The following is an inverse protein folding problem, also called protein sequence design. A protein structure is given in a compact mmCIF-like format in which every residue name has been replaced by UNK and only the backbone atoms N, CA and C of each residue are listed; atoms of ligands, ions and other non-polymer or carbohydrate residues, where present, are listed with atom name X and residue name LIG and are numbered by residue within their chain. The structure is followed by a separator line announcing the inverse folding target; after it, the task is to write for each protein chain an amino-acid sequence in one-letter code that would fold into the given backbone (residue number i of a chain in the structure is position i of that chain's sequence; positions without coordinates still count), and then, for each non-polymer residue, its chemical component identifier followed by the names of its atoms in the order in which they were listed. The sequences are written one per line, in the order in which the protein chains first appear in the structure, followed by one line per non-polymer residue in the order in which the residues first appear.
data_IF_357962726736
#
_entry.id   IF_357962726736
#
_cell.length_a   1.000
_cell.length_b   1.000
_cell.length_c   1.000
_cell.angle_alpha   90.00
_cell.angle_beta   90.00
_cell.angle_gamma   90.00
#
_symmetry.space_group_name_H-M   'P 1'
#
loop_
_entity.id
_entity.type
_entity.pdbx_description
1 polymer ?
#
# COMPACT_ATOMS: atom_id res chain seq x y z
N UNK A 1 2.44 12.98 -27.50
CA UNK A 1 2.90 12.22 -26.21
C UNK A 1 3.41 11.21 -26.74
N UNK A 2 5.00 11.01 -26.79
CA UNK A 2 5.84 10.52 -27.17
C UNK A 2 5.93 9.72 -25.09
N UNK A 3 5.42 8.73 -24.21
CA UNK A 3 5.97 7.97 -23.55
C UNK A 3 7.34 7.67 -23.82
N UNK A 4 8.37 7.55 -22.86
CA UNK A 4 9.49 6.93 -23.28
C UNK A 4 9.54 5.54 -22.96
N UNK A 5 10.28 4.86 -24.06
CA UNK A 5 10.11 3.06 -23.50
C UNK A 5 10.91 2.91 -22.91
N UNK A 6 11.55 3.35 -22.11
CA UNK A 6 12.35 3.20 -20.71
C UNK A 6 11.22 3.56 -19.62
N UNK A 7 10.27 4.39 -19.23
CA UNK A 7 9.43 4.65 -18.39
C UNK A 7 8.44 3.74 -18.67
N UNK A 8 8.05 3.43 -20.17
CA UNK A 8 6.82 2.09 -20.31
C UNK A 8 7.14 0.79 -19.38
N UNK A 9 8.89 0.76 -20.24
CA UNK A 9 9.55 -0.89 -19.18
C UNK A 9 9.14 -1.08 -18.15
N UNK A 10 9.75 0.36 -17.33
CA UNK A 10 9.32 0.48 -15.94
C UNK A 10 8.12 0.45 -15.07
N UNK A 11 7.02 0.60 -15.69
CA UNK A 11 5.66 0.66 -15.69
C UNK A 11 5.26 -0.91 -15.70
N UNK A 12 5.33 -1.34 -17.03
CA UNK A 12 5.55 -2.85 -17.27
C UNK A 12 5.99 -3.99 -16.74
N UNK A 13 7.61 -3.28 -15.79
CA UNK A 13 7.95 -4.43 -14.59
C UNK A 13 7.65 -3.82 -13.26
N UNK A 14 6.99 -2.98 -13.11
CA UNK A 14 6.26 -2.53 -12.16
C UNK A 14 4.82 -3.47 -11.79
N UNK A 15 3.85 -3.25 -12.48
CA UNK A 15 2.95 -3.92 -13.27
C UNK A 15 3.49 -5.79 -12.58
N UNK A 16 3.94 -6.16 -13.19
CA UNK A 16 4.33 -7.45 -13.33
C UNK A 16 5.38 -7.74 -11.89
N UNK A 17 5.59 -7.21 -11.61
CA UNK A 17 6.08 -7.26 -9.92
C UNK A 17 5.25 -7.16 -9.04
N UNK A 18 3.92 -5.99 -9.03
CA UNK A 18 2.84 -6.46 -7.93
C UNK A 18 1.98 -7.69 -8.72
N UNK A 19 1.96 -8.06 -9.86
CA UNK A 19 1.45 -9.35 -10.04
C UNK A 19 1.99 -10.69 -9.50
N UNK A 20 3.47 -10.78 -9.96
CA UNK A 20 4.03 -11.32 -9.25
C UNK A 20 4.73 -11.94 -7.64
N UNK A 21 4.49 -10.82 -6.85
CA UNK A 21 4.11 -10.77 -5.59
C UNK A 21 3.43 -10.55 -5.58
N UNK A 22 2.72 -12.71 -5.44
CA UNK A 22 1.84 -13.30 -5.12
C UNK A 22 1.76 -13.01 -3.37
N UNK A 23 0.91 -12.62 -2.72
CA UNK A 23 0.27 -12.60 -1.24
C UNK A 23 1.53 -12.78 -0.47
N UNK A 24 2.47 -11.02 -0.63
CA UNK A 24 3.46 -10.70 0.12
C UNK A 24 2.54 -10.70 1.58
N UNK A 25 2.88 -11.11 2.32
CA UNK A 25 2.37 -10.90 3.95
C UNK A 25 1.19 -10.00 3.81
N UNK A 26 -0.31 -10.41 4.07
CA UNK A 26 -0.69 -9.70 4.38
C UNK A 26 -0.66 -8.51 5.23
N UNK A 27 -1.43 -7.47 5.14
CA UNK A 27 -1.48 -6.96 6.46
C UNK A 27 -2.46 -7.60 7.51
N UNK A 28 -1.34 -7.60 8.96
CA UNK A 28 -2.11 -8.48 10.07
C UNK A 28 -2.73 -8.23 10.92
N UNK A 29 -3.52 -8.01 11.78
CA UNK A 29 -4.15 -8.12 12.46
C UNK A 29 -3.28 -7.07 13.55
N UNK A 30 -3.55 -5.76 13.86
CA UNK A 30 -2.70 -4.84 14.44
C UNK A 30 -1.36 -4.18 13.75
N UNK A 31 -1.22 -4.57 12.66
CA UNK A 31 -0.03 -4.00 12.06
C UNK A 31 -0.01 -2.62 11.56
N UNK A 32 -1.37 -1.79 11.63
CA UNK A 32 -1.30 -0.30 11.09
C UNK A 32 -1.53 0.42 12.54
N UNK A 33 -1.03 1.87 12.34
CA UNK A 33 -1.24 2.86 13.34
C UNK A 33 -2.58 3.54 12.24
N UNK A 34 -3.08 4.27 13.32
CA UNK A 34 -4.51 4.62 12.91
C UNK A 34 -4.42 5.53 11.55
N UNK A 35 -3.76 6.76 11.76
CA UNK A 35 -3.46 7.65 10.30
C UNK A 35 -3.05 6.50 9.29
N UNK A 36 -2.32 5.88 9.44
CA UNK A 36 -2.10 5.02 7.90
C UNK A 36 -3.21 4.33 7.58
N UNK A 37 -4.02 3.56 8.66
CA UNK A 37 -5.36 3.12 8.16
C UNK A 37 -6.15 3.88 7.15
N UNK A 38 -6.35 4.99 7.94
CA UNK A 38 -7.36 5.69 7.53
C UNK A 38 -7.09 6.44 6.23
N UNK A 39 -6.10 6.74 5.55
CA UNK A 39 -5.44 6.69 4.63
C UNK A 39 -5.49 5.90 3.25
N UNK A 40 -4.92 4.43 3.84
CA UNK A 40 -5.22 3.37 3.11
C UNK A 40 -6.94 3.30 2.86
N UNK A 41 -7.85 3.41 3.83
CA UNK A 41 -8.96 3.27 3.84
C UNK A 41 -9.91 4.19 3.09
N UNK A 42 -8.84 5.36 2.32
CA UNK A 42 -9.49 6.61 1.51
C UNK A 42 -9.13 5.89 0.03
N UNK A 43 -7.95 5.77 0.20
CA UNK A 43 -7.10 5.79 -0.88
C UNK A 43 -7.65 4.05 -1.65
N UNK A 44 -8.20 2.89 -0.62
CA UNK A 44 -8.98 1.87 -1.29
C UNK A 44 -10.85 2.17 -1.12
N UNK A 45 -11.08 3.50 -1.31
CA UNK A 45 -12.47 4.46 -1.40
C UNK A 45 -13.31 3.17 -0.88
N UNK A 46 -13.08 2.77 0.95
CA UNK A 46 -14.11 2.17 1.35
C UNK A 46 -15.29 3.29 2.53
N UNK A 47 -16.26 3.64 1.66
CA UNK A 47 -17.14 4.61 2.39
C UNK A 47 -17.84 4.29 3.42
N UNK A 48 -18.06 2.72 3.47
CA UNK A 48 -19.42 2.07 4.14
C UNK A 48 -18.63 2.51 5.75
N UNK A 49 -19.43 3.00 6.90
CA UNK A 49 -18.87 2.99 8.10
C UNK A 49 -18.83 1.78 9.01
N UNK A 50 -19.59 1.08 8.67
CA UNK A 50 -19.69 -0.52 9.81
C UNK A 50 -18.23 -0.82 8.91
N UNK A 51 -18.11 -1.30 7.73
CA UNK A 51 -17.02 -1.56 7.20
C UNK A 51 -15.74 -1.00 7.66
N UNK A 52 -15.52 0.18 7.55
CA UNK A 52 -14.20 0.97 7.82
C UNK A 52 -14.43 1.00 9.51
N UNK A 53 -15.17 0.36 10.41
CA UNK A 53 -15.18 0.29 11.67
C UNK A 53 -14.70 -1.25 11.93
N UNK A 54 -15.04 -1.99 11.27
CA UNK A 54 -14.70 -3.80 11.65
C UNK A 54 -13.30 -3.80 10.93
N UNK A 55 -13.01 -3.36 10.00
CA UNK A 55 -11.35 -2.68 9.22
C UNK A 55 -10.49 -2.32 10.04
N UNK A 56 -10.84 -1.31 11.07
CA UNK A 56 -10.02 -0.80 11.75
C UNK A 56 -10.00 -1.44 13.08
N UNK A 57 -11.00 -2.19 14.01
CA UNK A 57 -10.95 -3.17 14.92
C UNK A 57 -9.83 -4.20 14.60
N UNK A 58 -10.31 -4.42 13.07
CA UNK A 58 -8.82 -5.62 12.48
C UNK A 58 -7.31 -5.20 12.80
N UNK A 59 -7.44 -4.34 11.94
CA UNK A 59 -5.59 -3.97 11.23
C UNK A 59 -5.38 -2.93 12.47
N UNK A 60 -5.77 -2.05 12.99
CA UNK A 60 -5.72 -1.33 14.16
C UNK A 60 -5.35 -2.13 15.39
N UNK A 61 -6.49 -2.48 15.93
CA UNK A 61 -6.81 -2.49 17.19
C UNK A 61 -6.31 -4.31 17.38
N UNK A 62 -6.26 -4.71 16.48
CA UNK A 62 -5.24 -6.66 16.35
C UNK A 62 -7.02 -7.17 17.02
N UNK A 63 -7.96 -7.18 16.66
CA UNK A 63 -9.21 -8.08 16.84
C UNK A 63 -9.13 -9.10 15.78
N UNK A 64 -9.66 -10.47 16.14
CA UNK A 64 -9.32 -11.01 15.29
C UNK A 64 -10.68 -11.09 14.47
N UNK A 65 -10.85 -11.56 12.84
CA UNK A 65 -11.09 -11.08 11.70
C UNK A 65 -13.20 -11.22 11.98
N UNK A 66 -13.76 -12.33 12.74
CA UNK A 66 -14.64 -12.84 13.30
C UNK A 66 -15.71 -11.94 14.63
N UNK A 67 -14.32 -11.79 14.90
CA UNK A 67 -15.05 -10.65 15.90
C UNK A 67 -15.21 -9.17 16.00
N UNK A 68 -14.45 -8.78 14.76
CA UNK A 68 -14.50 -7.32 14.51
C UNK A 68 -15.99 -7.61 13.17
N UNK A 69 -16.39 -8.49 12.25
CA UNK A 69 -17.17 -9.01 11.49
C UNK A 69 -18.48 -8.98 12.26
N UNK A 70 -18.43 -9.66 13.79
CA UNK A 70 -19.80 -9.70 14.31
C UNK A 70 -20.15 -8.42 14.70
N UNK A 71 -18.59 -7.44 15.66
CA UNK A 71 -19.41 -6.55 16.51
C UNK A 71 -20.22 -5.38 15.31
N UNK A 72 -19.82 -5.21 14.21
CA UNK A 72 -20.02 -4.27 13.11
C UNK A 72 -21.34 -4.73 12.29
N UNK A 73 -22.05 -6.30 12.09
CA UNK A 73 -22.65 -6.61 11.79
C UNK A 73 -22.03 -6.75 9.75
N UNK A 74 -20.85 -6.98 9.73
CA UNK A 74 -19.74 -7.03 8.87
C UNK A 74 -20.09 -8.48 8.13
N UNK A 75 -20.93 -8.82 7.09
CA UNK A 75 -20.43 -10.71 6.42
C UNK A 75 -19.02 -10.77 6.54
N UNK A 76 -18.63 -11.81 7.15
CA UNK A 76 -17.26 -11.75 6.59
C UNK A 76 -16.47 -11.90 5.30
N UNK A 77 -17.53 -12.89 3.90
CA UNK A 77 -16.76 -12.37 3.30
C UNK A 77 -16.42 -11.22 2.19
N UNK A 78 -17.08 -10.48 2.73
CA UNK A 78 -17.50 -8.86 2.41
C UNK A 78 -16.17 -8.34 2.90
N UNK A 79 -16.00 -8.75 3.86
CA UNK A 79 -14.82 -8.15 4.71
C UNK A 79 -13.73 -9.02 4.24
N UNK A 80 -13.20 -9.80 3.93
CA UNK A 80 -11.82 -10.32 3.39
C UNK A 80 -11.64 -9.46 1.89
N UNK A 81 -13.25 -9.37 1.34
CA UNK A 81 -12.92 -9.09 -0.02
C UNK A 81 -11.87 -7.29 0.05
N UNK A 82 -12.55 -6.60 1.32
CA UNK A 82 -12.38 -5.85 1.28
C UNK A 82 -10.72 -5.31 2.15
N UNK A 83 -10.34 -6.39 3.18
CA UNK A 83 -9.11 -6.53 3.29
C UNK A 83 -8.30 -6.40 2.15
N UNK A 84 -8.50 -7.38 0.83
CA UNK A 84 -7.66 -7.93 0.05
C UNK A 84 -7.44 -6.52 -0.83
N UNK A 85 -8.32 -5.43 -1.23
CA UNK A 85 -8.35 -4.17 -1.44
C UNK A 85 -7.35 -3.40 -0.68
N UNK A 86 -7.47 -3.49 0.48
CA UNK A 86 -6.32 -2.85 1.45
C UNK A 86 -5.41 -2.90 1.14
N UNK A 87 -5.21 -4.24 1.43
CA UNK A 87 -3.67 -5.45 0.75
C UNK A 87 -3.20 -4.52 0.05
N UNK A 88 -3.28 -4.73 -1.28
CA UNK A 88 -3.25 -4.24 -2.40
C UNK A 88 -3.26 -2.89 -2.78
N UNK A 89 -3.94 -1.88 -1.79
CA UNK A 89 -3.34 -0.76 -1.59
C UNK A 89 -2.51 -0.55 -0.65
N UNK A 90 -1.82 -1.07 0.26
CA UNK A 90 -0.90 -0.80 0.98
C UNK A 90 0.62 -1.20 0.00
N UNK A 91 0.40 -2.56 -0.53
CA UNK A 91 1.52 -3.06 -1.51
C UNK A 91 1.75 -1.75 -2.49
N UNK A 92 0.91 -1.26 -3.22
CA UNK A 92 1.62 0.02 -4.07
C UNK A 92 1.93 0.84 -3.22
N UNK A 93 1.21 1.58 -2.65
CA UNK A 93 1.73 2.35 -1.24
C UNK A 93 3.60 2.32 -0.88
N UNK A 94 3.97 1.05 -0.56
CA UNK A 94 5.14 0.12 -0.49
C UNK A 94 6.34 0.06 -1.36
N UNK A 95 5.95 0.00 -2.68
CA UNK A 95 6.04 -0.08 -3.72
C UNK A 95 6.65 1.45 -4.49
N UNK A 96 5.78 2.20 -4.51
CA UNK A 96 6.05 3.63 -4.46
C UNK A 96 6.90 4.54 -3.76
N UNK A 97 6.80 3.96 -2.44
CA UNK A 97 8.15 4.72 -1.59
C UNK A 97 9.46 4.29 -1.97
N UNK A 98 9.61 2.85 -2.28
CA UNK A 98 11.10 2.23 -2.43
C UNK A 98 11.44 2.85 -3.66
N UNK A 99 10.64 3.13 -4.73
CA UNK A 99 10.88 3.72 -6.20
C UNK A 99 11.29 5.42 -5.36
N UNK A 100 10.41 6.21 -5.01
CA UNK A 100 10.59 7.66 -4.31
C UNK A 100 12.09 7.50 -3.56
N UNK A 101 12.35 7.13 -2.34
CA UNK A 101 13.88 6.32 -2.56
C UNK A 101 14.79 6.90 -2.88
N UNK A 102 14.76 5.67 -3.94
CA UNK A 102 15.72 5.19 -5.13
C UNK A 102 16.14 6.49 -6.06
N UNK A 103 15.17 6.95 -6.21
CA UNK A 103 15.13 8.46 -7.12
C UNK A 103 15.92 9.46 -6.08
N UNK A 104 15.78 9.90 -5.05
CA UNK A 104 15.87 10.49 -3.97
C UNK A 104 17.38 10.31 -3.67
N UNK A 105 18.20 8.85 -3.81
CA UNK A 105 19.12 8.53 -3.26
C UNK A 105 20.49 8.59 -4.70
N UNK A 106 19.50 8.43 -6.15
CA UNK A 106 20.14 8.86 -7.44
C UNK A 106 20.57 10.06 -7.12
N UNK A 107 19.53 11.16 -6.59
CA UNK A 107 20.12 12.55 -7.29
C UNK A 107 21.09 13.22 -6.29
N UNK A 108 21.24 12.85 -4.72
CA UNK A 108 22.55 12.96 -3.82
C UNK A 108 23.76 12.61 -4.42
N UNK A 109 23.78 11.44 -5.53
CA UNK A 109 25.09 11.01 -5.87
C UNK A 109 25.27 11.63 -7.14
N UNK A 110 24.69 12.88 -7.65
CA UNK A 110 25.15 13.47 -9.15
C UNK A 110 25.68 14.69 -8.39
N UNK A 111 25.24 15.08 -7.09
CA UNK A 111 26.11 16.83 -7.10
C UNK A 111 27.64 16.89 -6.43
N UNK A 112 27.95 15.45 -6.11
CA UNK A 112 29.55 15.64 -5.63
C UNK A 112 30.26 15.23 -6.69
N UNK A 113 29.85 15.85 -7.76
CA UNK A 113 30.99 15.65 -9.37
C UNK A 113 31.23 16.76 -9.97
N UNK A 114 30.84 18.30 -9.35
CA UNK A 114 31.89 19.20 -9.68
C UNK A 114 32.77 20.08 -8.72
N UNK A 115 33.74 19.71 -8.47
CA UNK A 115 34.79 20.42 -7.52
C UNK A 115 35.50 20.45 -8.59
N UNK A 116 35.95 21.88 -9.38
CA UNK A 116 36.77 22.01 -10.35
C UNK A 116 37.98 21.84 -9.77
N UNK A 117 39.41 21.16 -11.56
CA UNK A 117 40.43 21.05 -10.99
C UNK A 117 40.71 22.84 -11.02
N UNK A 118 41.97 23.01 -10.04
CA UNK A 118 42.41 24.00 -9.79
C UNK A 118 44.11 23.87 -9.40
#
# INVERSE_FOLDING_TARGET
MNIDKKETANLAWLSALLSLSGPSAGLQAGSLGVITFHILADLARIRNPRMLNALEMHLVQGWARERACSMYGVNVSNFSRRIAVVNRTWQLTEALKTVDEKLNASTDAQEGKNEDPS
#
